data_IF_126644653730
#
_entry.id   IF_126644653730
#
_cell.length_a   1.000
_cell.length_b   1.000
_cell.length_c   1.000
_cell.angle_alpha   90.00
_cell.angle_beta   90.00
_cell.angle_gamma   90.00
#
_symmetry.space_group_name_H-M   'P 1'
#
loop_
_entity.id
_entity.type
_entity.pdbx_description
1 polymer ?
#
# COMPACT_ATOMS: atom_id res chain seq x y z
N UNK A 1 -0.39 -5.04 -17.20
CA UNK A 1 0.40 -4.32 -16.53
C UNK A 1 1.84 -4.78 -16.27
N UNK A 2 2.26 -5.70 -17.20
CA UNK A 2 3.76 -6.13 -16.77
C UNK A 2 4.95 -5.16 -17.38
N UNK A 3 4.68 -4.17 -17.06
CA UNK A 3 5.98 -3.03 -17.85
C UNK A 3 6.81 -3.56 -17.81
N UNK A 4 7.54 -3.98 -16.96
CA UNK A 4 8.89 -4.05 -16.03
C UNK A 4 9.38 -5.44 -15.33
N UNK A 5 10.49 -5.94 -15.23
CA UNK A 5 10.61 -7.38 -15.29
C UNK A 5 11.24 -7.59 -13.46
N UNK A 6 12.15 -6.69 -13.56
CA UNK A 6 13.00 -6.20 -12.13
C UNK A 6 12.56 -5.81 -11.50
N UNK A 7 12.35 -5.12 -10.02
CA UNK A 7 12.37 -4.01 -9.19
C UNK A 7 13.03 -3.09 -9.41
N UNK A 8 12.59 -2.16 -9.61
CA UNK A 8 13.12 -0.40 -9.91
C UNK A 8 13.29 0.77 -8.56
N UNK A 9 14.29 0.97 -8.17
CA UNK A 9 14.94 1.93 -7.47
C UNK A 9 14.07 3.22 -7.69
N UNK A 10 13.51 4.02 -7.16
CA UNK A 10 13.52 5.68 -7.36
C UNK A 10 13.77 6.36 -6.10
N UNK A 11 13.86 7.57 -6.44
CA UNK A 11 14.38 8.76 -4.87
C UNK A 11 12.83 9.29 -5.04
N UNK A 12 12.16 9.13 -4.05
CA UNK A 12 10.73 10.30 -3.67
C UNK A 12 11.61 11.64 -3.95
N UNK A 13 11.00 12.61 -4.40
CA UNK A 13 11.25 14.19 -4.29
C UNK A 13 10.54 14.53 -2.53
N UNK A 14 11.08 15.59 -2.00
CA UNK A 14 10.64 16.27 -1.26
C UNK A 14 9.29 16.77 -0.99
N UNK A 15 9.13 17.39 -2.11
CA UNK A 15 7.45 17.66 -2.37
C UNK A 15 6.49 16.61 -2.21
N UNK A 16 6.94 15.27 -2.76
CA UNK A 16 5.84 14.30 -2.78
C UNK A 16 6.09 13.60 -0.79
N UNK A 17 6.98 13.52 -0.43
CA UNK A 17 7.23 13.19 0.98
C UNK A 17 6.42 14.58 1.82
N UNK A 18 6.48 15.91 1.20
CA UNK A 18 5.69 16.90 2.01
C UNK A 18 4.03 16.74 1.79
N UNK A 19 3.90 16.46 0.68
CA UNK A 19 2.32 15.99 0.55
C UNK A 19 1.42 14.61 1.25
N UNK A 20 2.49 13.67 0.70
CA UNK A 20 1.96 12.69 1.70
C UNK A 20 1.81 12.51 3.07
N UNK A 21 2.66 13.33 4.00
CA UNK A 21 2.81 14.23 5.07
C UNK A 21 1.74 14.80 5.16
N UNK A 22 1.31 16.07 4.91
CA UNK A 22 0.24 16.85 4.90
C UNK A 22 -0.68 16.10 4.64
N UNK A 23 -1.13 15.43 4.21
CA UNK A 23 -2.32 14.57 4.00
C UNK A 23 -2.53 13.06 5.34
N UNK A 24 -1.29 12.75 5.25
CA UNK A 24 -1.61 11.75 6.56
C UNK A 24 -2.12 12.79 8.06
N UNK A 25 -1.03 13.34 8.18
CA UNK A 25 -1.90 14.68 9.42
C UNK A 25 -2.99 14.73 9.45
N UNK A 26 -3.89 15.07 7.79
CA UNK A 26 -5.31 15.55 8.20
C UNK A 26 -6.05 14.95 8.18
N UNK A 27 -6.33 13.18 7.65
CA UNK A 27 -6.34 12.32 7.22
C UNK A 27 -6.77 10.97 8.61
N UNK A 28 -5.60 11.36 9.11
CA UNK A 28 -5.62 10.72 10.97
C UNK A 28 -6.71 10.92 12.00
N UNK A 29 -7.05 12.29 12.04
CA UNK A 29 -8.08 12.19 13.14
C UNK A 29 -9.60 12.10 12.55
N UNK A 30 -9.71 12.13 11.12
CA UNK A 30 -11.26 11.40 10.67
C UNK A 30 -11.55 10.10 10.83
N UNK A 31 -10.65 9.06 11.25
CA UNK A 31 -10.80 7.62 11.07
C UNK A 31 -10.27 7.32 11.99
N UNK A 32 -9.57 7.92 12.84
CA UNK A 32 -9.04 7.79 14.12
C UNK A 32 -10.34 8.30 15.58
N UNK A 33 -10.82 9.47 15.69
CA UNK A 33 -11.72 10.04 16.67
C UNK A 33 -13.19 9.50 16.35
N UNK A 34 -14.11 9.45 15.27
CA UNK A 34 -15.15 8.88 14.97
C UNK A 34 -15.47 7.85 14.45
N UNK A 35 -14.80 7.42 13.81
CA UNK A 35 -14.48 6.12 12.38
C UNK A 35 -14.15 4.55 12.74
N UNK A 36 -14.51 3.59 11.48
CA UNK A 36 -13.62 2.13 10.97
C UNK A 36 -12.17 1.55 12.19
N UNK A 37 -12.26 2.60 13.17
CA UNK A 37 -10.68 1.80 13.77
C UNK A 37 -11.48 1.56 15.21
N UNK A 38 -12.28 1.57 15.71
CA UNK A 38 -12.71 1.29 17.16
C UNK A 38 -12.62 0.12 17.52
N UNK A 39 -13.00 -0.83 16.60
CA UNK A 39 -12.68 -2.45 16.45
C UNK A 39 -11.33 -3.09 16.71
N UNK A 40 -10.40 -2.07 16.37
CA UNK A 40 -8.98 -2.15 16.50
C UNK A 40 -7.86 -1.99 17.25
N UNK A 41 -8.23 -1.58 18.40
CA UNK A 41 -7.82 -0.78 19.51
C UNK A 41 -6.51 0.05 19.09
N UNK A 42 -6.88 0.59 17.50
CA UNK A 42 -5.73 1.46 17.11
C UNK A 42 -6.08 3.01 17.71
N UNK A 43 -6.29 3.40 18.74
CA UNK A 43 -6.21 4.81 19.46
C UNK A 43 -4.62 5.73 19.09
N UNK A 44 -3.79 5.17 18.63
CA UNK A 44 -2.30 5.41 18.62
C UNK A 44 -2.97 6.56 17.13
N UNK A 45 -3.14 7.54 17.03
CA UNK A 45 -2.85 8.50 15.96
C UNK A 45 -1.44 8.51 15.13
N UNK A 46 -0.72 8.14 15.81
CA UNK A 46 0.66 8.66 15.35
C UNK A 46 1.10 7.33 14.41
N UNK A 47 0.38 6.21 14.98
CA UNK A 47 0.90 4.96 14.20
C UNK A 47 0.05 5.27 12.43
N UNK A 48 -1.37 5.79 13.16
CA UNK A 48 -2.24 5.89 11.74
C UNK A 48 -2.17 7.26 11.39
N UNK A 49 -1.28 7.96 11.37
CA UNK A 49 -0.82 9.12 10.57
C UNK A 49 0.74 8.34 9.68
N UNK A 50 1.52 7.49 9.95
CA UNK A 50 2.66 6.90 10.00
C UNK A 50 2.31 6.37 8.52
N UNK A 51 0.79 5.12 9.03
CA UNK A 51 0.80 4.35 7.88
C UNK A 51 0.44 4.98 7.24
N UNK A 52 -0.61 5.92 6.85
CA UNK A 52 -1.23 6.75 5.26
C UNK A 52 -0.17 7.72 4.81
N UNK A 53 0.99 7.90 5.56
CA UNK A 53 1.86 8.60 4.94
C UNK A 53 2.99 7.62 4.52
N UNK A 54 3.25 6.28 4.66
CA UNK A 54 3.72 5.62 3.86
C UNK A 54 3.33 4.94 2.96
N UNK A 55 1.55 4.86 2.86
CA UNK A 55 0.97 4.45 1.75
C UNK A 55 1.31 5.53 0.60
N UNK A 56 1.19 6.52 1.21
CA UNK A 56 1.20 8.05 -0.21
C UNK A 56 2.42 8.06 -0.83
N UNK A 57 3.15 7.41 0.54
CA UNK A 57 4.52 7.33 -0.63
C UNK A 57 5.08 6.45 -1.53
N UNK A 58 4.34 4.92 -1.22
CA UNK A 58 4.40 4.42 -2.30
C UNK A 58 3.53 4.30 -3.55
N UNK A 59 2.42 4.65 -3.03
CA UNK A 59 1.66 5.05 -4.29
C UNK A 59 2.06 6.09 -5.98
N UNK A 60 3.13 7.07 -4.84
CA UNK A 60 3.45 8.37 -5.29
C UNK A 60 4.70 7.36 -6.20
N UNK A 61 6.10 6.62 -5.69
CA UNK A 61 6.81 5.73 -6.11
C UNK A 61 6.24 4.81 -6.97
N UNK A 62 5.50 4.08 -7.10
CA UNK A 62 4.98 3.31 -8.22
C UNK A 62 4.38 3.94 -9.71
N UNK A 63 3.70 4.99 -9.14
CA UNK A 63 3.40 6.40 -10.23
C UNK A 63 4.31 6.66 -11.06
N UNK A 64 5.68 7.35 -10.19
CA UNK A 64 7.14 7.78 -10.70
C UNK A 64 7.75 6.99 -12.08
N UNK A 65 7.18 5.58 -11.64
CA UNK A 65 7.99 4.25 -12.50
C UNK A 65 7.35 4.35 -13.75
N UNK A 66 5.63 4.19 -13.42
CA UNK A 66 5.11 3.68 -14.38
C UNK A 66 4.79 4.84 -15.49
N UNK A 67 4.85 6.22 -14.95
CA UNK A 67 5.22 7.47 -15.83
C UNK A 67 6.37 7.17 -16.59
N UNK A 68 7.79 6.98 -15.97
CA UNK A 68 8.69 6.78 -16.83
C UNK A 68 8.97 5.61 -17.60
N UNK A 69 8.20 4.88 -17.76
CA UNK A 69 8.06 3.74 -18.57
C UNK A 69 7.02 4.25 -19.65
N UNK A 70 6.37 5.24 -19.82
CA UNK A 70 5.26 6.00 -20.74
C UNK A 70 4.12 5.74 -20.51
N UNK A 71 3.30 5.18 -19.75
CA UNK A 71 2.30 4.98 -19.07
C UNK A 71 1.64 5.79 -18.66
N UNK A 72 -0.11 6.23 -19.15
CA UNK A 72 -0.58 6.88 -18.58
C UNK A 72 -1.27 6.27 -17.23
N UNK A 73 -0.89 7.42 -15.96
CA UNK A 73 -1.32 7.21 -14.48
C UNK A 73 -2.28 8.42 -14.17
N UNK A 74 -3.20 8.03 -13.23
CA UNK A 74 -3.88 8.81 -12.25
C UNK A 74 -4.31 8.13 -11.33
N UNK A 75 -4.19 9.22 -9.88
CA UNK A 75 -4.40 8.98 -8.81
C UNK A 75 -2.59 9.87 -8.30
N UNK A 76 -1.69 9.39 -7.01
CA UNK A 76 -2.73 9.19 -5.81
C UNK A 76 -4.07 9.94 -5.72
N UNK A 77 -4.72 9.75 -5.25
CA UNK A 77 -5.96 10.66 -4.84
C UNK A 77 -5.44 11.37 -3.05
N UNK A 78 -5.67 12.63 -3.08
CA UNK A 78 -4.92 13.16 -1.49
C UNK A 78 -6.43 13.88 -1.14
N UNK A 79 -7.83 13.16 -1.93
CA UNK A 79 -9.63 13.86 -1.12
C UNK A 79 -9.43 13.27 0.41
N UNK A 80 -9.87 14.23 1.31
CA UNK A 80 -10.05 13.80 2.49
C UNK A 80 -11.49 13.23 2.71
N UNK A 81 -12.34 12.36 2.77
CA UNK A 81 -13.26 11.72 2.98
C UNK A 81 -13.40 12.49 4.33
N UNK A 82 -15.47 12.72 4.76
CA UNK A 82 -15.79 12.60 5.97
C UNK A 82 -17.01 11.41 5.94
N UNK A 83 -16.45 11.09 6.92
CA UNK A 83 -17.77 9.85 7.28
C UNK A 83 -18.11 8.83 6.31
N UNK A 84 -19.60 8.52 5.89
CA UNK A 84 -19.76 7.49 5.17
C UNK A 84 -19.02 7.72 3.37
N UNK A 85 -18.35 8.09 3.24
CA UNK A 85 -18.04 8.73 1.82
C UNK A 85 -16.80 8.53 1.25
N UNK A 86 -16.11 7.11 2.31
CA UNK A 86 -14.96 6.56 1.57
C UNK A 86 -15.17 6.07 0.21
N UNK A 87 -14.58 6.60 -0.84
CA UNK A 87 -14.12 5.64 -2.09
C UNK A 87 -13.66 4.35 -1.36
N UNK A 88 -14.04 3.03 -2.14
CA UNK A 88 -12.80 2.60 -2.32
C UNK A 88 -12.13 2.20 -3.38
N UNK A 89 -12.23 3.02 -4.16
CA UNK A 89 -11.75 3.58 -5.62
C UNK A 89 -9.91 2.50 -5.31
N UNK A 90 -9.78 2.19 -6.35
CA UNK A 90 -8.22 2.02 -6.50
C UNK A 90 -7.25 3.31 -6.18
N UNK A 91 -5.52 2.74 -6.07
CA UNK A 91 -4.85 4.28 -5.36
C UNK A 91 -4.43 5.04 -6.47
N UNK A 92 -4.22 3.73 -7.96
CA UNK A 92 -4.03 3.92 -9.07
C UNK A 92 -5.13 3.64 -10.17
N UNK A 93 -4.95 4.73 -11.01
CA UNK A 93 -5.73 3.66 -12.50
C UNK A 93 -4.48 4.11 -13.81
N UNK A 94 -3.99 3.27 -14.31
CA UNK A 94 -3.15 2.89 -15.27
C UNK A 94 -3.43 2.56 -16.70
N UNK A 95 -3.69 3.50 -17.12
CA UNK A 95 -4.08 2.90 -19.11
C UNK A 95 -5.19 2.55 -18.53
N UNK A 96 -6.37 2.96 -17.98
CA UNK A 96 -7.87 2.46 -17.35
C UNK A 96 -7.82 1.68 -16.66
N UNK A 97 -6.65 0.71 -16.30
CA UNK A 97 -6.84 -0.55 -15.27
C UNK A 97 -6.52 -0.01 -13.77
N UNK A 98 -7.02 -0.12 -12.87
CA UNK A 98 -7.29 0.11 -11.59
C UNK A 98 -5.53 -0.78 -11.03
N UNK A 99 -5.19 -0.29 -10.04
CA UNK A 99 -4.03 -0.90 -9.62
C UNK A 99 -3.64 -0.39 -7.93
N UNK A 100 -3.80 -1.60 -7.10
CA UNK A 100 -3.50 -0.93 -5.44
C UNK A 100 -2.32 -1.39 -5.51
N UNK A 101 -1.80 -0.79 -4.69
CA UNK A 101 -0.68 -0.76 -3.79
C UNK A 101 -0.17 -0.85 -2.33
N UNK A 102 0.44 -1.49 -1.96
CA UNK A 102 0.78 -2.17 -0.81
C UNK A 102 2.68 -1.72 -0.50
N UNK A 103 2.80 -1.09 0.31
CA UNK A 103 3.91 -0.73 0.89
C UNK A 103 4.67 -0.90 2.49
N UNK A 104 5.57 -1.42 2.37
CA UNK A 104 6.97 -2.00 3.24
C UNK A 104 7.53 -1.22 3.61
N UNK A 105 7.84 -0.25 4.69
CA UNK A 105 9.23 -0.05 5.35
C UNK A 105 10.33 -0.57 5.80
N UNK A 106 11.77 -0.12 4.98
CA UNK A 106 12.53 -0.65 5.74
C UNK A 106 12.46 -1.50 6.95
N UNK A 107 12.54 -0.63 8.20
CA UNK A 107 12.67 -1.04 9.07
C UNK A 107 11.74 -2.20 9.45
N UNK A 108 10.50 -1.92 9.07
CA UNK A 108 9.48 -3.36 9.36
C UNK A 108 9.63 -4.67 8.38
N UNK A 109 10.21 -4.37 7.36
CA UNK A 109 10.62 -5.53 6.48
C UNK A 109 11.98 -6.24 7.49
N UNK A 110 12.74 -5.22 7.67
CA UNK A 110 14.00 -5.87 8.51
C UNK A 110 13.48 -6.84 9.72
N UNK A 111 12.45 -6.52 10.42
CA UNK A 111 12.01 -6.85 11.66
C UNK A 111 11.13 -8.15 11.36
N UNK A 112 9.91 -8.30 10.25
CA UNK A 112 9.57 -9.07 10.06
C UNK A 112 9.14 -10.10 9.02
N UNK A 113 10.63 -9.72 8.28
CA UNK A 113 10.64 -9.87 6.82
C UNK A 113 9.50 -9.17 5.12
N UNK A 114 10.78 -9.08 4.67
CA UNK A 114 9.84 -8.20 3.32
C UNK A 114 8.69 -9.05 2.93
N UNK A 115 7.72 -8.28 3.36
CA UNK A 115 6.21 -8.67 3.48
C UNK A 115 5.04 -7.74 2.93
N UNK A 116 3.72 -8.18 2.23
CA UNK A 116 2.85 -6.72 2.30
C UNK A 116 1.51 -8.04 3.23
N UNK A 117 1.14 -6.76 3.72
CA UNK A 117 -0.24 -7.46 4.43
C UNK A 117 -1.36 -6.80 3.91
N UNK A 118 -2.08 -8.11 4.08
CA UNK A 118 -3.48 -7.73 3.30
C UNK A 118 -5.08 -7.84 4.57
N UNK A 119 -6.03 -7.13 4.78
CA UNK A 119 -7.35 -7.58 5.65
C UNK A 119 -7.59 -8.57 5.21
N UNK A 120 -7.94 -9.43 6.07
CA UNK A 120 -8.91 -10.95 5.77
C UNK A 120 -9.57 -11.88 6.92
N UNK A 121 -9.66 -10.62 7.68
CA UNK A 121 -10.76 -10.87 8.63
C UNK A 121 -11.95 -10.80 8.37
N UNK A 122 -13.40 -11.65 9.61
CA UNK A 122 -14.85 -11.58 8.47
C UNK A 122 -15.04 -10.26 8.88
N UNK A 123 -14.69 -9.30 9.66
CA UNK A 123 -15.44 -7.77 10.26
C UNK A 123 -14.74 -6.95 9.44
N UNK A 124 -13.61 -7.28 8.95
CA UNK A 124 -12.57 -5.99 7.84
C UNK A 124 -11.68 -6.94 7.44
N UNK A 125 -12.00 -6.98 5.64
CA UNK A 125 -11.53 -7.61 4.81
C UNK A 125 -11.38 -6.74 3.60
N UNK A 126 -9.95 -7.09 2.94
CA UNK A 126 -9.84 -6.14 1.68
C UNK A 126 -10.33 -6.37 0.70
N UNK A 127 -11.35 -5.60 -0.21
CA UNK A 127 -12.33 -6.03 -0.98
C UNK A 127 -11.24 -7.07 -2.51
N UNK A 128 -10.27 -6.54 -2.59
CA UNK A 128 -9.15 -7.15 -3.69
C UNK A 128 -8.97 -8.75 -3.75
N UNK A 129 -8.99 -8.80 -2.50
CA UNK A 129 -9.00 -10.24 -2.13
C UNK A 129 -10.29 -11.44 -3.28
N UNK A 130 -11.47 -10.99 -3.16
CA UNK A 130 -12.08 -10.96 -3.97
C UNK A 130 -12.40 -10.93 -5.62
N UNK A 131 -10.96 -10.34 -5.90
CA UNK A 131 -10.58 -10.06 -7.45
C UNK A 131 -9.47 -10.73 -8.39
N UNK A 132 -9.84 -12.19 -8.91
CA UNK A 132 -8.30 -12.69 -9.06
C UNK A 132 -7.45 -11.91 -9.74
N UNK A 133 -7.96 -11.40 -10.93
CA UNK A 133 -7.49 -10.50 -11.94
C UNK A 133 -7.38 -9.07 -11.41
N UNK A 134 -7.72 -8.60 -10.31
CA UNK A 134 -7.05 -7.62 -9.69
C UNK A 134 -6.01 -7.27 -9.81
N UNK A 135 -5.28 -5.73 -10.00
CA UNK A 135 -3.59 -5.95 -10.31
C UNK A 135 -3.27 -4.88 -8.86
N UNK A 136 -2.34 -5.65 -8.10
CA UNK A 136 -1.42 -5.12 -7.16
C UNK A 136 -0.11 -4.37 -7.25
N UNK A 137 0.71 -3.65 -7.23
CA UNK A 137 2.09 -3.17 -7.04
C UNK A 137 2.49 -3.20 -5.66
N UNK A 138 4.03 -4.19 -5.14
CA UNK A 138 4.49 -4.11 -4.19
C UNK A 138 5.20 -3.09 -4.10
N UNK A 139 5.94 -2.25 -2.81
CA UNK A 139 6.81 -1.13 -2.47
C UNK A 139 7.72 -1.61 -1.23
N UNK A 140 9.06 -1.41 -1.57
CA UNK A 140 9.77 -1.31 0.16
C UNK A 140 10.08 -0.39 -0.05
N UNK A 141 10.11 0.77 1.44
CA UNK A 141 10.47 2.27 1.23
C UNK A 141 11.55 2.29 2.33
N UNK A 142 12.28 2.90 2.15
CA UNK A 142 13.72 3.49 2.67
C UNK A 142 13.56 4.51 3.27
N UNK A 143 12.76 5.28 4.51
CA UNK A 143 12.62 6.17 4.72
C UNK A 143 13.88 7.28 4.97
N UNK A 144 14.74 6.53 5.78
CA UNK A 144 15.81 7.71 5.73
C UNK A 144 16.75 7.87 4.63
N UNK A 145 16.96 6.89 3.39
CA UNK A 145 17.19 7.42 2.02
C UNK A 145 16.38 8.01 1.29
N UNK A 146 15.05 7.76 1.61
CA UNK A 146 14.25 8.30 0.62
C UNK A 146 13.75 7.72 -1.12
N UNK A 147 14.22 6.70 -0.51
CA UNK A 147 14.65 5.51 -2.10
C UNK A 147 13.38 4.17 -1.36
N UNK A 148 12.20 4.18 -2.58
CA UNK A 148 11.33 2.88 -2.95
C UNK A 148 12.04 2.06 -3.70
N UNK A 149 11.97 1.05 -3.65
CA UNK A 149 11.78 -0.64 -4.42
C UNK A 149 10.55 -0.96 -4.89
N UNK A 150 10.44 -0.52 -6.12
CA UNK A 150 8.92 -0.86 -6.79
C UNK A 150 9.35 -1.98 -7.47
N UNK A 151 8.24 -3.10 -7.07
CA UNK A 151 8.03 -4.25 -7.96
C UNK A 151 6.92 -4.53 -8.69
N UNK A 152 7.32 -5.09 -9.65
CA UNK A 152 6.57 -5.22 -10.49
C UNK A 152 5.07 -5.54 -10.02
N UNK A 153 3.80 -5.30 -11.19
CA UNK A 153 2.55 -5.62 -10.51
C UNK A 153 2.75 -7.33 -10.82
N UNK A 154 1.67 -7.47 -9.87
CA UNK A 154 0.93 -8.79 -9.96
C UNK A 154 -1.11 -8.83 -9.98
N UNK A 155 -1.30 -9.83 -10.86
CA UNK A 155 -2.76 -10.38 -10.19
C UNK A 155 -2.40 -10.78 -9.06
N UNK A 156 -3.60 -10.68 -8.56
CA UNK A 156 -4.14 -11.23 -7.46
C UNK A 156 -4.12 -12.77 -7.24
N UNK A 157 -4.59 -13.40 -8.59
CA UNK A 157 -4.42 -15.01 -8.90
C UNK A 157 -3.12 -15.68 -9.08
N UNK A 158 -2.28 -14.75 -8.84
CA UNK A 158 -0.63 -15.09 -9.34
C UNK A 158 -0.18 -15.29 -7.84
N UNK A 159 -1.04 -14.79 -6.64
CA UNK A 159 -0.01 -14.42 -5.26
C UNK A 159 0.12 -16.05 -3.99
N UNK A 160 1.17 -15.65 -3.87
CA UNK A 160 0.93 -17.32 -3.05
C UNK A 160 0.66 -16.57 -1.41
N UNK A 161 -0.27 -16.64 -0.85
CA UNK A 161 -0.80 -15.95 0.55
C UNK A 161 -0.10 -17.18 1.41
N UNK A 162 0.54 -16.25 2.20
CA UNK A 162 1.13 -17.03 3.57
C UNK A 162 0.86 -16.31 5.04
N UNK A 163 0.58 -16.82 6.13
CA UNK A 163 0.37 -16.50 7.28
C UNK A 163 1.39 -15.40 8.05
N UNK A 164 1.08 -14.33 8.70
CA UNK A 164 1.58 -13.51 8.96
C UNK A 164 2.34 -13.99 10.45
N UNK A 165 3.98 -13.43 10.66
CA UNK A 165 4.57 -13.97 11.65
C UNK A 165 4.22 -13.52 13.19
N UNK A 166 4.09 -12.55 13.24
CA UNK A 166 2.98 -12.18 14.75
C UNK A 166 1.52 -13.46 14.56
N UNK A 167 1.62 -14.53 15.61
CA UNK A 167 0.71 -15.11 16.03
C UNK A 167 -0.43 -14.05 16.19
N UNK A 168 -0.96 -13.29 17.18
CA UNK A 168 -2.23 -12.92 16.74
C UNK A 168 -2.72 -12.11 15.87
N UNK A 169 -1.87 -12.18 14.36
CA UNK A 169 -2.52 -11.52 13.35
C UNK A 169 -3.02 -12.76 12.58
N UNK A 170 -2.64 -14.13 12.46
CA UNK A 170 -3.05 -14.99 12.07
C UNK A 170 -5.01 -15.10 12.21
N UNK A 171 -5.16 -15.48 11.18
CA UNK A 171 -6.30 -15.57 11.01
C UNK A 171 -7.51 -14.26 10.19
N UNK A 172 -6.25 -13.11 10.65
CA UNK A 172 -7.12 -11.62 10.58
C UNK A 172 -6.05 -11.10 9.35
N UNK A 173 -5.21 -11.60 8.79
CA UNK A 173 -4.20 -11.27 7.94
C UNK A 173 -3.82 -12.20 7.00
N UNK A 174 -3.91 -12.04 5.57
CA UNK A 174 -2.54 -12.63 5.10
C UNK A 174 -1.33 -12.12 4.07
N UNK A 175 -0.66 -12.82 4.05
CA UNK A 175 0.80 -11.97 3.47
C UNK A 175 1.19 -12.39 2.48
N UNK A 176 1.96 -11.84 1.77
CA UNK A 176 2.80 -12.01 0.67
C UNK A 176 4.05 -11.69 0.92
N UNK A 177 4.83 -12.51 1.07
CA UNK A 177 6.05 -12.57 1.43
C UNK A 177 6.98 -12.42 -0.09
N UNK A 178 8.39 -11.73 -0.25
CA UNK A 178 8.75 -11.12 -1.49
C UNK A 178 9.55 -12.43 -1.78
N UNK A 179 9.71 -13.18 -1.60
CA UNK A 179 10.30 -14.72 -1.84
C UNK A 179 9.88 -15.78 -2.62
N UNK A 180 8.10 -15.07 -2.45
CA UNK A 180 7.09 -15.71 -3.18
C UNK A 180 6.37 -15.26 -4.29
N UNK A 181 6.85 -13.99 -4.81
CA UNK A 181 6.62 -13.04 -5.62
C UNK A 181 6.76 -14.18 -6.99
N UNK A 182 5.88 -14.04 -8.49
CA UNK A 182 6.14 -14.89 -9.28
C UNK A 182 7.20 -14.29 -10.29
N UNK A 183 7.56 -13.21 -10.04
CA UNK A 183 8.58 -12.31 -11.20
C UNK A 183 9.63 -12.29 -10.59
N UNK A 184 10.43 -12.86 -9.25
CA UNK A 184 11.50 -12.56 -9.08
C UNK A 184 12.66 -14.00 -9.34
#
# INVERSE_FOLDING_TARGET
MRFFKRPIEVLVGHDVLQRARSFSEKVAPTVGTHGTYTDTNQSNLRKIRHDHYVSKVGEEAVKQVLQQLGQTTKGPDYEIYQGKQKSWAADLCVDGVDLAVKTQTKELANRFGLSWTFQASQQRRDPILDKPDAWVCFVKFDEQKRQCLVYPPCQIKELEFGEPVLAKLKGTKKVVYVQKLPIL
#
